data_IF_701292107405
#
_entry.id   IF_701292107405
#
_cell.length_a   1.000
_cell.length_b   1.000
_cell.length_c   1.000
_cell.angle_alpha   90.00
_cell.angle_beta   90.00
_cell.angle_gamma   90.00
#
_symmetry.space_group_name_H-M   'P 1'
#
loop_
_entity.id
_entity.type
_entity.pdbx_description
1 polymer ?
#
# COMPACT_ATOMS: atom_id res chain seq x y z
N UNK A 1 -2.69 -19.64 -8.01
CA UNK A 1 -1.24 -20.46 -8.05
C UNK A 1 -0.78 -21.14 -6.93
N UNK A 2 -0.51 -22.17 -7.29
CA UNK A 2 -0.35 -22.60 -6.03
C UNK A 2 1.58 -22.40 -5.61
N UNK A 3 2.13 -22.55 -6.08
CA UNK A 3 3.74 -21.41 -5.79
C UNK A 3 3.52 -20.69 -5.32
N UNK A 4 4.95 -20.49 -4.45
CA UNK A 4 5.16 -19.05 -3.79
C UNK A 4 5.45 -17.66 -4.47
N UNK A 5 4.83 -16.88 -4.50
CA UNK A 5 4.72 -15.75 -4.99
C UNK A 5 5.94 -14.61 -5.02
N UNK A 6 6.57 -14.53 -6.09
CA UNK A 6 7.19 -12.83 -6.25
C UNK A 6 6.66 -11.72 -5.86
N UNK A 7 6.86 -10.86 -4.89
CA UNK A 7 6.08 -9.78 -4.74
C UNK A 7 6.82 -8.41 -4.75
N UNK A 8 6.64 -6.97 -5.43
CA UNK A 8 7.09 -5.95 -5.08
C UNK A 8 5.72 -4.92 -4.58
N UNK A 9 5.72 -4.29 -3.07
CA UNK A 9 5.07 -3.33 -3.03
C UNK A 9 5.84 -2.13 -2.79
N UNK A 10 5.70 -1.21 -3.72
CA UNK A 10 6.15 0.19 -3.73
C UNK A 10 5.11 1.16 -3.19
N UNK A 11 6.17 2.31 -2.43
CA UNK A 11 5.56 3.50 -1.92
C UNK A 11 6.28 4.64 -3.45
N UNK A 12 5.64 4.81 -4.24
CA UNK A 12 6.04 6.22 -5.16
C UNK A 12 7.11 7.37 -4.06
N UNK A 13 7.91 7.51 -4.84
CA UNK A 13 8.18 9.41 -4.39
C UNK A 13 7.55 10.36 -4.79
N UNK A 14 7.67 11.43 -4.17
CA UNK A 14 7.16 12.58 -4.65
C UNK A 14 8.12 13.18 -5.81
N UNK A 15 7.07 13.71 -6.95
CA UNK A 15 8.14 14.09 -8.80
C UNK A 15 8.97 14.92 -7.91
N UNK A 16 8.36 15.82 -7.13
CA UNK A 16 9.46 17.29 -6.54
C UNK A 16 10.22 17.25 -5.60
N UNK A 17 10.49 15.91 -5.48
CA UNK A 17 11.71 15.44 -4.59
C UNK A 17 13.07 14.99 -5.37
N UNK A 18 13.15 15.43 -6.51
CA UNK A 18 14.08 15.28 -7.46
C UNK A 18 14.77 16.47 -7.62
N UNK A 19 14.90 17.64 -6.83
CA UNK A 19 15.69 18.65 -6.47
C UNK A 19 17.46 18.47 -7.21
N UNK A 20 17.89 18.52 -8.10
CA UNK A 20 19.72 18.17 -8.67
C UNK A 20 20.20 18.42 -7.54
N UNK A 21 19.76 19.98 -6.72
CA UNK A 21 20.93 20.53 -5.47
C UNK A 21 20.52 20.06 -4.09
N UNK A 22 19.43 18.73 -3.89
CA UNK A 22 19.48 18.16 -2.66
C UNK A 22 19.56 16.42 -2.74
N UNK A 23 20.77 16.65 -1.70
CA UNK A 23 21.36 15.23 -1.84
C UNK A 23 21.99 15.01 -0.54
N UNK A 24 22.37 13.74 -0.29
CA UNK A 24 22.76 12.61 -1.12
C UNK A 24 22.25 11.45 0.36
N UNK A 25 21.48 12.21 1.66
CA UNK A 25 20.96 11.14 2.37
C UNK A 25 19.59 10.83 2.74
N UNK A 26 19.05 9.80 2.45
CA UNK A 26 17.80 10.15 2.31
C UNK A 26 17.26 9.67 3.31
N UNK A 27 16.40 10.07 4.03
CA UNK A 27 16.11 9.55 5.13
C UNK A 27 14.29 10.10 5.18
N UNK A 28 13.13 8.90 5.51
CA UNK A 28 12.16 9.47 5.78
C UNK A 28 11.18 9.74 7.35
N UNK A 29 10.63 10.28 7.89
CA UNK A 29 9.70 10.35 9.50
C UNK A 29 9.51 9.26 9.46
N UNK A 30 8.81 8.57 8.46
CA UNK A 30 7.71 7.38 8.94
C UNK A 30 7.74 6.24 7.88
N UNK A 31 8.16 4.75 8.43
CA UNK A 31 8.02 4.00 7.40
C UNK A 31 6.75 3.49 6.89
N UNK A 32 6.38 3.02 5.47
CA UNK A 32 5.10 2.87 5.29
C UNK A 32 4.57 1.48 5.74
N UNK A 33 3.56 2.22 6.66
CA UNK A 33 2.89 0.92 7.54
C UNK A 33 2.13 0.50 6.95
N UNK A 34 1.32 1.09 6.10
CA UNK A 34 -0.06 0.57 5.61
C UNK A 34 0.40 -0.32 4.62
N UNK A 35 1.21 -0.24 3.43
CA UNK A 35 2.05 -1.21 2.84
C UNK A 35 2.77 -2.24 3.39
N UNK A 36 3.38 -2.09 4.46
CA UNK A 36 3.82 -3.15 5.44
C UNK A 36 2.48 -4.17 6.18
N UNK A 37 1.60 -3.57 6.43
CA UNK A 37 0.40 -4.23 7.45
C UNK A 37 -0.05 -4.82 6.02
N UNK A 38 -0.47 -4.73 4.98
CA UNK A 38 -1.22 -5.60 3.64
C UNK A 38 -0.54 -6.32 3.70
N UNK A 39 1.37 -6.63 3.55
CA UNK A 39 2.37 -7.59 3.42
C UNK A 39 2.06 -8.64 4.40
N UNK A 40 1.35 -8.89 5.46
CA UNK A 40 0.92 -9.29 6.11
C UNK A 40 -0.36 -10.51 5.83
N UNK A 41 -1.00 -10.31 4.80
CA UNK A 41 -1.80 -11.47 4.07
C UNK A 41 -0.86 -12.51 3.03
N UNK A 42 0.24 -11.69 2.77
CA UNK A 42 0.73 -12.64 1.73
C UNK A 42 1.23 -14.07 2.73
N UNK A 43 1.09 -15.31 2.34
CA UNK A 43 2.07 -16.62 3.21
C UNK A 43 3.45 -16.52 3.28
N UNK A 44 3.95 -17.04 4.29
CA UNK A 44 5.02 -17.17 4.79
C UNK A 44 6.05 -17.30 3.81
N UNK A 45 5.93 -18.56 2.31
CA UNK A 45 6.75 -18.87 1.60
C UNK A 45 6.51 -17.73 0.35
N UNK A 46 6.06 -16.96 0.24
CA UNK A 46 5.57 -16.15 -0.73
C UNK A 46 7.33 -14.80 -0.16
N UNK A 47 7.84 -14.56 -1.22
CA UNK A 47 9.02 -13.62 -1.48
C UNK A 47 8.63 -11.97 -1.61
N UNK A 48 8.58 -11.82 -0.50
CA UNK A 48 7.57 -10.48 -0.18
C UNK A 48 8.59 -9.06 -0.27
N UNK A 49 9.02 -8.26 -1.09
CA UNK A 49 9.69 -6.93 -1.12
C UNK A 49 8.87 -5.61 -0.66
N UNK A 50 9.24 -5.40 -0.45
CA UNK A 50 9.20 -3.55 0.12
C UNK A 50 10.10 -2.25 -0.05
N UNK A 51 9.72 -1.63 -1.00
CA UNK A 51 10.53 -0.28 -1.52
C UNK A 51 9.63 0.91 -1.19
N UNK A 52 10.09 1.78 -0.46
CA UNK A 52 9.93 3.21 -0.35
C UNK A 52 11.20 4.18 -0.96
N UNK A 53 10.09 4.85 -2.33
CA UNK A 53 11.20 5.52 -2.71
C UNK A 53 11.83 6.65 -2.69
N UNK A 54 11.40 6.65 -1.29
CA UNK A 54 11.62 8.55 -0.65
C UNK A 54 13.34 8.12 0.21
N UNK A 55 13.37 6.98 0.52
CA UNK A 55 14.87 6.36 0.86
C UNK A 55 15.49 4.92 -0.12
N UNK A 56 14.94 4.67 -0.74
CA UNK A 56 16.08 3.77 -1.85
C UNK A 56 15.49 4.50 -3.26
N UNK A 57 16.50 3.36 -3.83
CA UNK A 57 16.19 3.84 -5.53
C UNK A 57 15.05 2.28 -5.72
N UNK A 58 14.01 2.71 -6.81
CA UNK A 58 13.63 1.96 -7.61
C UNK A 58 13.96 1.21 -8.51
N UNK A 59 14.59 -0.15 -8.46
CA UNK A 59 14.70 -1.28 -9.73
C UNK A 59 13.61 -1.06 -10.53
N UNK A 60 13.19 -0.80 -11.84
CA UNK A 60 12.41 -1.30 -12.44
C UNK A 60 12.50 -2.64 -13.17
N UNK A 61 13.74 -2.96 -13.60
CA UNK A 61 14.15 -4.39 -14.60
C UNK A 61 13.64 -5.22 -14.50
N UNK A 62 13.13 -6.01 -12.86
CA UNK A 62 12.94 -6.92 -12.52
C UNK A 62 11.66 -7.31 -12.85
N UNK A 63 11.07 -9.01 -12.92
CA UNK A 63 9.72 -8.91 -13.01
C UNK A 63 8.81 -9.97 -11.94
N UNK A 64 8.69 -9.27 -11.07
CA UNK A 64 7.42 -9.97 -10.13
C UNK A 64 6.10 -10.47 -10.57
N UNK A 65 5.75 -11.58 -9.67
CA UNK A 65 4.33 -11.72 -10.33
C UNK A 65 3.19 -10.96 -9.96
N UNK A 66 3.63 -10.09 -9.15
CA UNK A 66 3.23 -8.87 -8.76
C UNK A 66 3.37 -7.63 -7.98
N UNK A 67 2.87 -6.48 -8.75
CA UNK A 67 3.84 -5.36 -8.19
C UNK A 67 2.60 -4.89 -7.68
N UNK A 68 2.22 -4.33 -6.29
CA UNK A 68 1.56 -3.52 -5.42
C UNK A 68 2.19 -1.95 -5.64
N UNK A 69 1.15 -1.14 -5.73
CA UNK A 69 1.26 -0.02 -5.29
C UNK A 69 0.95 1.27 -4.96
N UNK A 70 0.95 1.36 -3.43
CA UNK A 70 0.41 2.94 -2.76
C UNK A 70 0.62 4.18 -3.66
N UNK A 71 -0.92 4.59 -4.08
CA UNK A 71 -0.72 6.40 -4.61
C UNK A 71 -1.40 7.02 -3.57
N UNK A 72 -0.56 8.14 -3.67
CA UNK A 72 -1.57 9.63 -2.99
C UNK A 72 -1.07 10.51 -4.08
N UNK A 73 -1.98 11.67 -4.23
CA UNK A 73 -2.34 12.71 -4.61
C UNK A 73 -0.50 13.08 -5.69
N UNK A 74 0.54 13.22 -4.46
CA UNK A 74 1.77 14.15 -4.87
C UNK A 74 2.43 13.09 -5.66
N UNK A 75 2.37 12.07 -6.05
CA UNK A 75 3.11 10.76 -6.31
C UNK A 75 2.07 9.85 -7.44
N UNK A 76 1.32 10.18 -7.92
CA UNK A 76 0.23 9.75 -8.74
C UNK A 76 0.66 9.36 -10.13
N UNK A 77 0.92 10.42 -11.02
CA UNK A 77 1.91 10.23 -12.48
C UNK A 77 2.97 9.62 -12.19
N UNK A 78 3.81 9.92 -10.92
CA UNK A 78 5.30 8.52 -10.89
C UNK A 78 4.35 7.25 -10.80
N UNK A 79 3.64 6.97 -9.80
CA UNK A 79 2.66 5.67 -9.64
C UNK A 79 2.70 4.96 -11.31
N UNK A 80 1.94 6.14 -11.71
CA UNK A 80 1.61 5.43 -13.33
C UNK A 80 2.71 5.03 -14.41
N UNK A 81 3.46 5.80 -14.03
CA UNK A 81 4.51 5.49 -15.09
C UNK A 81 5.29 4.25 -14.96
N UNK A 82 5.32 3.85 -13.48
CA UNK A 82 6.25 3.11 -13.05
C UNK A 82 5.30 1.50 -13.06
N UNK A 83 3.90 1.72 -12.89
CA UNK A 83 2.72 0.62 -13.43
C UNK A 83 2.77 -0.02 -14.63
N UNK A 84 2.64 1.30 -15.64
CA UNK A 84 2.68 1.19 -17.04
C UNK A 84 4.14 0.49 -17.67
N UNK A 85 5.24 0.76 -16.99
CA UNK A 85 6.51 0.42 -16.99
C UNK A 85 6.17 -1.19 -16.56
N UNK A 86 5.84 -1.49 -15.56
CA UNK A 86 5.66 -3.03 -15.38
C UNK A 86 4.76 -3.85 -16.36
N UNK A 87 3.39 -3.22 -16.20
CA UNK A 87 2.46 -3.92 -17.50
C UNK A 87 2.98 -4.28 -18.93
N UNK A 88 3.87 -3.36 -19.46
CA UNK A 88 4.31 -3.07 -20.33
C UNK A 88 5.37 -4.67 -20.78
N UNK A 89 5.59 -5.10 -19.91
CA UNK A 89 6.66 -6.29 -19.74
C UNK A 89 5.72 -7.76 -19.21
N UNK A 90 4.39 -7.15 -19.06
CA UNK A 90 3.44 -8.38 -18.90
C UNK A 90 3.48 -8.75 -17.02
N UNK A 91 4.19 -7.78 -15.95
CA UNK A 91 3.72 -8.11 -14.86
C UNK A 91 2.69 -7.51 -14.47
N UNK A 92 1.63 -8.41 -13.55
CA UNK A 92 0.70 -7.84 -12.66
C UNK A 92 0.86 -6.88 -11.87
N UNK A 93 -0.25 -5.57 -12.21
CA UNK A 93 0.35 -4.47 -11.50
C UNK A 93 -1.35 -4.14 -10.86
N UNK A 94 -1.35 -4.07 -9.49
CA UNK A 94 -2.51 -3.78 -8.67
C UNK A 94 -2.22 -2.26 -7.49
N UNK A 95 -3.10 -1.25 -7.94
CA UNK A 95 -2.55 0.23 -6.99
C UNK A 95 -3.91 0.43 -5.93
N UNK A 96 -3.74 1.25 -5.32
CA UNK A 96 -4.71 1.54 -4.10
C UNK A 96 -4.16 2.33 -3.44
N UNK A 97 -4.82 3.13 -2.38
CA UNK A 97 -4.61 4.44 -2.26
C UNK A 97 -5.28 5.64 -2.38
N UNK A 98 -5.31 6.49 -1.23
CA UNK A 98 -6.23 7.94 -1.03
C UNK A 98 -5.99 8.49 -2.54
N UNK A 99 -4.98 8.52 -3.70
CA UNK A 99 -5.79 9.07 -4.69
C UNK A 99 -6.34 7.82 -5.67
N UNK A 100 -6.49 7.18 -5.76
CA UNK A 100 -7.13 5.55 -6.48
C UNK A 100 -8.41 5.25 -5.92
N UNK A 101 -9.11 6.11 -5.03
CA UNK A 101 -10.23 5.94 -4.09
C UNK A 101 -10.73 7.12 -4.71
N UNK A 102 -9.89 8.20 -4.35
CA UNK A 102 -10.30 9.22 -5.84
C UNK A 102 -10.94 9.58 -6.74
N UNK A 103 -10.18 9.12 -7.89
CA UNK A 103 -9.99 9.06 -9.03
C UNK A 103 -9.74 7.44 -9.48
N UNK A 104 -10.63 6.55 -9.78
CA UNK A 104 -10.87 5.50 -9.93
C UNK A 104 -10.73 4.73 -11.34
N UNK A 105 -11.38 5.92 -12.17
CA UNK A 105 -11.41 5.19 -13.84
C UNK A 105 -10.01 5.77 -14.24
N UNK A 106 -9.28 6.87 -13.66
CA UNK A 106 -8.32 7.07 -14.08
C UNK A 106 -6.94 6.44 -13.96
N UNK A 107 -6.57 5.80 -12.81
CA UNK A 107 -6.36 4.55 -11.97
C UNK A 107 -6.38 3.57 -13.01
N UNK A 108 -7.71 2.99 -13.49
CA UNK A 108 -7.82 1.99 -13.95
C UNK A 108 -7.23 1.56 -15.72
N UNK A 109 -6.92 2.85 -16.01
CA UNK A 109 -6.42 2.50 -17.54
C UNK A 109 -4.38 2.32 -17.09
N UNK A 110 -4.10 2.66 -15.67
CA UNK A 110 -2.85 1.95 -15.51
C UNK A 110 -2.48 1.22 -14.71
N UNK A 111 -3.45 0.33 -14.18
CA UNK A 111 -3.60 -0.33 -13.54
C UNK A 111 -4.14 -2.47 -13.80
N UNK A 112 -3.66 -3.21 -13.65
CA UNK A 112 -4.76 -4.11 -14.08
C UNK A 112 -6.05 -4.41 -13.11
N UNK A 113 -5.46 -4.32 -11.41
CA UNK A 113 -6.49 -4.31 -10.40
C UNK A 113 -6.19 -2.91 -9.73
N UNK A 114 -7.46 -2.42 -9.18
CA UNK A 114 -7.67 -1.14 -8.15
C UNK A 114 -8.10 -1.55 -7.39
N UNK A 115 -7.53 -1.16 -6.01
CA UNK A 115 -8.28 -1.36 -4.62
C UNK A 115 -8.71 0.28 -4.23
N UNK A 116 -10.24 0.46 -4.06
CA UNK A 116 -11.15 1.51 -3.86
C UNK A 116 -11.52 1.42 -1.81
N UNK A 117 -10.96 2.38 -1.53
CA UNK A 117 -11.36 2.60 0.20
C UNK A 117 -10.02 1.93 0.43
N UNK A 118 -10.19 1.67 2.44
CA UNK A 118 -9.46 0.90 3.12
C UNK A 118 -8.99 -0.43 2.29
N UNK A 119 -7.97 -0.25 2.41
CA UNK A 119 -6.50 -1.76 1.40
C UNK A 119 -7.15 -2.85 2.38
N UNK A 120 -7.46 -3.17 3.84
CA UNK A 120 -7.28 -4.35 4.54
C UNK A 120 -8.42 -5.03 4.90
N UNK A 121 -9.89 -4.99 4.16
CA UNK A 121 -10.74 -5.81 3.76
C UNK A 121 -10.74 -6.02 2.36
N UNK A 122 -10.46 -5.33 1.47
CA UNK A 122 -10.62 -5.35 0.33
C UNK A 122 -9.29 -6.09 -0.50
N UNK A 123 -8.17 -6.48 0.22
CA UNK A 123 -6.55 -6.59 -0.62
C UNK A 123 -6.82 -8.35 -0.10
N UNK A 124 -7.40 -8.66 0.67
CA UNK A 124 -7.39 -10.42 1.15
C UNK A 124 -7.86 -10.85 0.35
N UNK A 125 -8.90 -10.30 -0.48
CA UNK A 125 -9.61 -10.71 -1.54
C UNK A 125 -9.47 -10.88 -2.59
N UNK A 126 -8.76 -10.09 -2.85
CA UNK A 126 -8.11 -9.80 -4.25
C UNK A 126 -7.00 -10.94 -4.61
N UNK A 127 -6.30 -10.86 -3.61
CA UNK A 127 -4.86 -11.53 -3.36
C UNK A 127 -5.47 -13.12 -3.47
N UNK A 128 -6.69 -13.92 -2.48
CA UNK A 128 -6.92 -14.77 -2.86
C UNK A 128 -7.73 -15.22 -4.18
N UNK A 129 -8.19 -14.26 -5.01
CA UNK A 129 -8.70 -14.19 -6.54
C UNK A 129 -7.45 -14.46 -7.50
N UNK A 130 -6.31 -13.14 -7.29
CA UNK A 130 -4.87 -13.21 -8.31
C UNK A 130 -4.54 -14.68 -8.12
N UNK A 131 -4.60 -15.22 -7.01
CA UNK A 131 -4.08 -16.37 -6.98
C UNK A 131 -4.67 -18.01 -7.55
N UNK A 132 -6.06 -17.32 -7.42
CA UNK A 132 -6.81 -18.89 -8.43
C UNK A 132 -7.20 -18.47 -9.93
N UNK A 133 -6.21 -17.29 -10.52
CA UNK A 133 -6.34 -16.62 -11.88
C UNK A 133 -7.53 -15.88 -12.16
N UNK A 134 -8.88 -15.17 -11.57
CA UNK A 134 -9.94 -15.37 -11.13
C UNK A 134 -10.15 -13.47 -10.91
N UNK A 135 -8.65 -12.72 -10.19
CA UNK A 135 -8.62 -11.55 -9.86
C UNK A 135 -9.62 -10.49 -11.15
N UNK A 136 -10.35 -9.32 -10.19
CA UNK A 136 -11.14 -8.82 -11.06
C UNK A 136 -10.41 -7.57 -11.35
N UNK A 137 -11.36 -6.55 -11.76
CA UNK A 137 -10.64 -5.09 -12.04
C UNK A 137 -10.74 -4.08 -11.06
N UNK A 138 -11.68 -4.56 -10.16
CA UNK A 138 -11.76 -3.46 -8.87
C UNK A 138 -12.13 -4.21 -7.96
N UNK A 139 -11.68 -4.20 -6.89
CA UNK A 139 -12.01 -4.09 -5.70
C UNK A 139 -12.64 -3.06 -4.25
N UNK A 140 -13.75 -2.92 -4.09
CA UNK A 140 -14.17 -1.99 -2.70
C UNK A 140 -14.11 -1.98 -1.92
N UNK A 141 -13.63 -1.72 -0.55
CA UNK A 141 -13.90 -2.12 0.86
C UNK A 141 -15.54 -2.19 1.06
N UNK A 142 -16.11 -3.22 1.62
CA UNK A 142 -17.40 -3.59 1.90
C UNK A 142 -18.02 -2.97 2.69
N UNK A 143 -16.79 -3.76 4.09
CA UNK A 143 -17.02 -3.65 5.10
C UNK A 143 -15.77 -2.66 6.35
N UNK A 144 -16.08 -2.09 7.07
CA UNK A 144 -15.15 -1.38 8.05
C UNK A 144 -14.60 -1.65 9.12
N UNK A 145 -13.80 -2.81 9.47
CA UNK A 145 -14.02 -3.48 10.91
C UNK A 145 -12.03 -2.93 10.42
N UNK A 146 -11.49 -2.74 11.71
CA UNK A 146 -9.60 -3.15 11.73
C UNK A 146 -9.54 -4.55 12.49
N UNK A 147 -10.72 -5.34 12.80
CA UNK A 147 -10.70 -6.76 13.54
C UNK A 147 -9.80 -7.77 12.37
N UNK A 148 -9.24 -8.62 13.16
CA UNK A 148 -8.09 -9.34 11.97
C UNK A 148 -7.22 -9.15 11.36
N UNK A 149 -7.11 -7.65 10.97
CA UNK A 149 -5.65 -7.08 10.75
C UNK A 149 -4.16 -7.87 11.44
N UNK A 150 -3.86 -8.24 10.09
CA UNK A 150 -2.29 -8.52 10.57
C UNK A 150 -1.16 -8.40 10.70
N UNK A 151 -0.29 -8.78 11.49
CA UNK A 151 0.72 -7.94 12.32
C UNK A 151 1.59 -7.25 10.78
N UNK A 152 2.14 -6.14 11.38
CA UNK A 152 2.92 -5.52 10.52
C UNK A 152 4.45 -6.27 10.40
N UNK A 153 4.49 -6.13 8.78
CA UNK A 153 5.72 -7.04 8.62
C UNK A 153 6.94 -6.28 8.77
N UNK A 154 7.31 -5.59 9.94
CA UNK A 154 8.48 -4.90 10.05
C UNK A 154 9.39 -5.10 9.93
N UNK A 155 9.54 -6.32 9.55
CA UNK A 155 10.79 -7.10 8.95
C UNK A 155 11.21 -7.01 7.44
N UNK A 156 10.31 -6.27 6.74
CA UNK A 156 10.32 -5.55 5.40
C UNK A 156 10.83 -4.45 5.35
N UNK A 157 10.93 -3.58 6.85
CA UNK A 157 11.11 -2.31 6.68
C UNK A 157 12.82 -1.97 7.31
N UNK A 158 13.36 -1.00 6.07
CA UNK A 158 14.91 -0.99 6.26
C UNK A 158 15.12 0.47 7.82
N UNK A 159 15.20 -0.35 9.00
CA UNK A 159 14.52 0.68 9.96
C UNK A 159 15.31 1.68 10.18
N UNK A 160 17.17 2.05 9.40
CA UNK A 160 18.09 2.91 9.69
C UNK A 160 17.60 3.82 8.69
N UNK A 161 16.64 3.89 8.16
CA UNK A 161 16.35 4.46 7.18
C UNK A 161 15.10 5.17 7.62
N UNK A 162 14.45 5.73 8.57
CA UNK A 162 13.57 6.35 9.40
C UNK A 162 13.99 7.00 10.46
N UNK A 163 13.20 8.41 10.94
CA UNK A 163 13.44 8.92 12.47
C UNK A 163 12.54 8.29 13.23
N UNK A 164 11.43 7.92 12.39
CA UNK A 164 10.61 7.14 13.80
C UNK A 164 10.26 5.66 13.41
N UNK A 165 11.43 4.68 13.42
CA UNK A 165 10.39 3.17 12.68
C UNK A 165 9.69 2.69 13.52
N UNK A 166 9.16 2.92 14.50
CA UNK A 166 8.55 2.17 15.77
C UNK A 166 6.75 2.77 15.40
N UNK A 167 6.68 3.60 14.25
CA UNK A 167 5.45 4.27 14.47
C UNK A 167 4.51 3.32 14.76
N UNK A 168 2.78 3.32 15.47
CA UNK A 168 1.86 2.45 15.55
C UNK A 168 0.10 2.94 14.89
N UNK A 169 -0.27 2.65 14.04
CA UNK A 169 -1.61 3.49 13.59
C UNK A 169 -2.75 2.18 14.76
N UNK A 170 -3.09 3.06 15.79
CA UNK A 170 -4.10 2.55 16.98
C UNK A 170 -5.46 2.68 16.45
N UNK A 171 -6.07 3.23 15.33
CA UNK A 171 -7.50 4.22 15.00
C UNK A 171 -7.11 4.53 13.56
N UNK A 172 -8.57 4.04 13.00
CA UNK A 172 -8.61 4.77 11.90
C UNK A 172 -9.95 5.50 11.71
N UNK A 173 -10.09 6.34 10.63
CA UNK A 173 -10.93 7.66 10.61
C UNK A 173 -11.04 8.90 11.40
N UNK A 174 -12.27 9.21 11.54
CA UNK A 174 -11.96 10.67 12.17
C UNK A 174 -13.32 11.07 12.42
N UNK A 175 -13.60 11.58 13.38
CA UNK A 175 -15.35 11.76 13.85
C UNK A 175 -15.49 13.72 12.76
N UNK A 176 -14.67 14.40 12.62
CA UNK A 176 -14.57 15.94 12.55
C UNK A 176 -14.55 15.29 10.81
N UNK A 177 -15.80 16.52 10.25
CA UNK A 177 -16.19 16.91 9.04
C UNK A 177 -15.44 17.72 8.63
N UNK A 178 -14.48 17.88 8.16
CA UNK A 178 -13.85 19.15 7.35
C UNK A 178 -13.71 19.18 6.14
N UNK A 179 -14.68 20.35 5.57
CA UNK A 179 -14.74 20.04 3.94
C UNK A 179 -13.62 20.34 2.75
N UNK A 180 -12.60 20.28 3.48
CA UNK A 180 -11.08 19.85 2.81
C UNK A 180 -10.62 18.65 2.78
N UNK A 181 -11.46 17.64 3.99
CA UNK A 181 -10.90 16.49 3.97
C UNK A 181 -10.78 15.05 3.07
N UNK A 182 -10.20 14.71 2.67
CA UNK A 182 -10.25 12.97 1.97
C UNK A 182 -11.16 12.34 2.89
N UNK A 183 -11.01 12.24 3.28
CA UNK A 183 -11.57 10.96 4.60
C UNK A 183 -13.23 10.70 4.01
N UNK A 184 -14.01 11.80 3.65
CA UNK A 184 -15.29 11.67 3.23
C UNK A 184 -15.06 10.55 1.78
N UNK A 185 -14.52 10.93 1.00
CA UNK A 185 -13.97 9.87 -0.44
C UNK A 185 -13.59 9.00 0.04
N UNK A 186 -12.60 8.51 1.00
CA UNK A 186 -12.22 7.35 1.65
C UNK A 186 -12.68 6.58 2.09
N UNK A 187 -13.84 7.20 3.52
CA UNK A 187 -14.18 6.31 3.78
C UNK A 187 -16.21 6.41 3.46
N UNK A 188 -16.65 6.96 2.48
CA UNK A 188 -17.72 7.30 2.29
C UNK A 188 -18.72 8.03 3.13
N UNK A 189 -18.18 9.13 3.94
CA UNK A 189 -18.89 9.93 5.09
C UNK A 189 -18.99 9.20 6.46
N UNK A 190 -18.22 7.86 6.29
CA UNK A 190 -18.11 7.23 7.86
C UNK A 190 -17.46 8.33 8.91
N UNK A 191 -18.35 8.17 10.22
CA UNK A 191 -18.13 9.06 11.05
C UNK A 191 -17.39 8.61 12.14
N UNK A 192 -17.04 7.02 11.92
CA UNK A 192 -16.84 6.30 12.93
C UNK A 192 -14.94 6.15 12.92
N UNK A 193 -14.99 6.57 14.39
CA UNK A 193 -13.26 6.28 14.84
C UNK A 193 -13.34 4.36 14.88
N UNK A 194 -12.20 3.51 14.04
CA UNK A 194 -12.12 2.43 14.97
C UNK A 194 -10.80 2.19 15.39
N UNK A 195 -10.87 1.38 16.55
CA UNK A 195 -9.85 0.95 17.06
C UNK A 195 -9.50 -0.40 17.13
N UNK A 196 -8.11 -0.63 16.78
CA UNK A 196 -7.85 -2.03 17.08
C UNK A 196 -7.79 -2.31 18.66
N UNK A 197 -8.25 -3.83 18.37
CA UNK A 197 -7.52 -4.34 20.20
C UNK A 197 -6.08 -4.18 19.33
N UNK A 198 -5.44 -3.25 20.47
CA UNK A 198 -4.07 -3.51 20.69
C UNK A 198 -3.54 -5.30 21.50
N UNK A 199 -3.53 -5.81 20.53
CA UNK A 199 -2.93 -7.48 20.72
C UNK A 199 -1.81 -7.24 20.69
N UNK A 200 -1.33 -6.35 21.65
CA UNK A 200 0.22 -6.08 22.08
C UNK A 200 0.81 -7.84 22.80
N UNK A 201 1.21 -8.68 21.69
CA UNK A 201 1.59 -9.60 22.77
C UNK A 201 2.77 -9.57 23.34
N UNK A 202 2.98 -8.93 24.90
CA UNK A 202 3.60 -8.77 25.73
C UNK A 202 3.56 -10.31 26.55
N UNK A 203 4.32 -11.10 26.20
CA UNK A 203 4.94 -11.84 26.83
C UNK A 203 5.47 -11.63 27.69
N UNK A 204 4.62 -11.87 29.16
CA UNK A 204 5.22 -11.07 30.38
C UNK A 204 6.29 -12.23 30.53
N UNK A 205 7.37 -11.93 30.58
CA UNK A 205 8.42 -13.08 31.32
C UNK A 205 8.42 -12.49 33.18
#
# INVERSE_FOLDING_TARGET
>A
MKRPLKVKMILPSLDEAKSPYWRPIKYSLFPPIGLATLAGYFRDDDEVVLLDQHVEKLDITDTPDLVCIQVYVTNAYRAYAIADSYRSRGVYVVMGGLHITALPEEAALHADTIIIGPGEEAFPRFINDFRNGCAQKRYAAQWRSIEDIPPVRRDLIKRSKYFVPNSLVVSRGCPHQCDFCYKDAFYEGWKILLYGSCRCGVERN
#
